data_IF_696191056535
#
_entry.id   IF_696191056535
#
_cell.length_a   1.000
_cell.length_b   1.000
_cell.length_c   1.000
_cell.angle_alpha   90.00
_cell.angle_beta   90.00
_cell.angle_gamma   90.00
#
_symmetry.space_group_name_H-M   'P 1'
#
loop_
_entity.id
_entity.type
_entity.pdbx_description
1 polymer ?
#
# COMPACT_ATOMS: atom_id res chain seq x y z
N UNK A 1 -10.03 9.56 2.84
CA UNK A 1 -9.93 10.60 2.84
C UNK A 1 -10.46 11.64 1.72
N UNK A 2 -12.22 11.40 1.87
CA UNK A 2 -12.65 12.56 0.86
C UNK A 2 -11.90 13.38 0.37
N UNK A 3 -11.65 14.52 1.41
CA UNK A 3 -11.14 15.79 1.66
C UNK A 3 -10.41 15.50 0.13
N UNK A 4 -9.21 15.30 0.33
CA UNK A 4 -8.21 15.02 -0.33
C UNK A 4 -8.62 15.16 -2.19
N UNK A 5 -9.86 13.66 -2.09
CA UNK A 5 -10.15 13.32 -3.56
C UNK A 5 -11.32 14.38 -4.20
N UNK A 6 -12.07 15.13 -3.18
CA UNK A 6 -12.68 16.45 -3.63
C UNK A 6 -12.27 17.20 -4.06
N UNK A 7 -10.78 17.79 -3.28
CA UNK A 7 -10.43 19.11 -3.84
C UNK A 7 -9.27 18.76 -4.85
N UNK A 8 -8.46 17.69 -5.39
CA UNK A 8 -7.42 17.27 -6.18
C UNK A 8 -7.76 16.38 -7.53
N UNK A 9 -9.06 15.42 -7.03
CA UNK A 9 -9.55 14.30 -8.11
C UNK A 9 -8.64 13.15 -8.04
N UNK A 10 -8.89 12.33 -8.86
CA UNK A 10 -8.26 11.10 -8.59
C UNK A 10 -9.30 9.67 -8.07
N UNK A 11 -9.26 8.52 -8.50
CA UNK A 11 -10.35 7.37 -8.23
C UNK A 11 -10.42 7.08 -7.26
N UNK A 12 -11.36 6.60 -6.39
CA UNK A 12 -11.57 5.70 -5.58
C UNK A 12 -11.21 4.61 -4.77
N UNK A 13 -10.56 4.14 -3.91
CA UNK A 13 -10.21 2.90 -3.23
C UNK A 13 -10.69 2.36 -1.79
N UNK A 14 -10.03 1.20 -1.69
CA UNK A 14 -9.90 1.04 -0.72
C UNK A 14 -8.44 1.31 0.10
N UNK A 15 -7.91 1.71 1.12
CA UNK A 15 -6.86 1.68 2.11
C UNK A 15 -6.07 0.42 2.39
N UNK A 16 -5.04 0.47 1.46
CA UNK A 16 -4.02 -0.94 1.96
C UNK A 16 -2.73 -0.54 1.49
N UNK A 17 -2.10 -1.25 1.98
CA UNK A 17 -0.63 -1.41 2.02
C UNK A 17 -0.11 -2.19 1.13
N UNK A 18 0.74 -1.73 -0.01
CA UNK A 18 0.85 -2.91 -1.11
C UNK A 18 2.09 -3.70 -0.28
N UNK A 19 2.01 -4.91 -0.16
CA UNK A 19 3.28 -6.17 0.41
C UNK A 19 3.82 -6.40 -0.86
N UNK A 20 3.34 -6.87 -1.69
CA UNK A 20 4.01 -7.06 -3.10
C UNK A 20 3.27 -7.28 -3.82
N UNK A 21 4.04 -6.52 -5.32
CA UNK A 21 2.78 -5.99 -6.81
C UNK A 21 3.88 -5.83 -7.70
N UNK A 22 3.38 -5.85 -8.78
CA UNK A 22 4.17 -5.76 -10.71
C UNK A 22 4.46 -7.23 -10.70
N UNK A 23 3.93 -8.31 -10.14
CA UNK A 23 4.32 -9.50 -10.86
C UNK A 23 3.22 -10.32 -11.38
N UNK A 24 3.87 -10.91 -12.64
CA UNK A 24 2.43 -11.47 -13.58
C UNK A 24 2.49 -13.16 -13.17
N UNK A 25 1.73 -13.69 -12.43
CA UNK A 25 1.84 -15.20 -12.18
C UNK A 25 0.05 -15.69 -12.91
N UNK A 26 0.30 -17.04 -13.19
CA UNK A 26 -1.03 -17.86 -13.19
C UNK A 26 -1.64 -17.77 -12.05
N UNK A 27 -2.75 -17.64 -11.92
CA UNK A 27 -3.93 -17.42 -10.85
C UNK A 27 -3.82 -18.57 -9.97
N UNK A 28 -3.37 -19.62 -10.17
CA UNK A 28 -2.53 -21.09 -9.04
C UNK A 28 -1.68 -20.30 -8.48
N UNK A 29 -0.67 -19.77 -9.19
CA UNK A 29 0.86 -19.34 -8.44
C UNK A 29 0.49 -18.91 -7.70
N UNK A 30 -0.42 -17.35 -8.15
CA UNK A 30 -0.81 -16.55 -6.70
C UNK A 30 -1.29 -16.50 -5.76
N UNK A 31 -2.07 -18.01 -5.97
CA UNK A 31 -2.94 -18.62 -4.61
C UNK A 31 -2.21 -18.96 -4.13
N UNK A 32 -1.41 -20.20 -4.46
CA UNK A 32 0.23 -20.71 -4.14
C UNK A 32 0.59 -19.60 -3.20
N UNK A 33 1.17 -18.84 -3.59
CA UNK A 33 2.48 -18.30 -3.02
C UNK A 33 1.38 -17.20 -2.03
N UNK A 34 0.31 -16.73 -1.71
CA UNK A 34 -0.65 -15.93 -0.81
C UNK A 34 -0.97 -16.45 0.11
N UNK A 35 -1.20 -18.03 0.14
CA UNK A 35 -1.60 -18.81 1.46
C UNK A 35 -0.17 -19.16 1.56
N UNK A 36 0.68 -19.15 1.17
CA UNK A 36 2.06 -19.45 1.81
C UNK A 36 2.72 -17.95 2.50
N UNK A 37 2.40 -16.84 1.89
CA UNK A 37 2.57 -15.19 2.86
C UNK A 37 2.20 -15.63 3.90
N UNK A 38 0.61 -15.99 3.51
CA UNK A 38 -0.20 -15.82 5.21
C UNK A 38 0.10 -16.52 6.29
N UNK A 39 0.35 -17.78 5.67
CA UNK A 39 0.75 -19.00 7.05
C UNK A 39 1.78 -18.94 8.12
N UNK A 40 1.63 -18.41 9.17
CA UNK A 40 1.99 -17.99 10.67
C UNK A 40 2.18 -16.69 10.61
N UNK A 41 1.57 -16.21 9.68
CA UNK A 41 2.09 -14.32 10.16
C UNK A 41 0.41 -13.87 11.05
N UNK A 42 0.72 -12.87 12.22
CA UNK A 42 0.16 -13.05 12.89
C UNK A 42 -0.04 -11.22 12.78
N UNK A 43 -1.13 -10.48 12.85
CA UNK A 43 -1.63 -8.87 12.77
C UNK A 43 -0.54 -8.53 13.63
N UNK A 44 0.13 -6.89 13.10
CA UNK A 44 0.86 -6.46 13.32
C UNK A 44 0.65 -4.69 13.19
N UNK A 45 1.56 -3.88 13.85
CA UNK A 45 1.39 -2.68 13.67
C UNK A 45 1.73 -2.27 12.68
N UNK A 46 1.38 -1.32 12.34
CA UNK A 46 1.84 -0.05 11.19
C UNK A 46 2.03 1.09 11.68
N UNK A 47 3.15 1.93 11.94
CA UNK A 47 3.55 3.18 12.28
C UNK A 47 3.48 4.19 10.85
N UNK A 48 3.18 5.50 10.84
CA UNK A 48 2.74 6.46 10.15
C UNK A 48 4.68 7.46 10.27
N UNK A 49 5.43 7.17 9.55
CA UNK A 49 6.30 8.45 9.57
C UNK A 49 6.01 9.73 9.25
N UNK A 50 5.43 9.69 8.03
CA UNK A 50 5.32 11.24 8.01
C UNK A 50 4.58 10.77 6.40
N UNK A 51 3.58 12.29 6.17
CA UNK A 51 3.26 12.39 4.65
C UNK A 51 4.01 12.72 3.70
N UNK A 52 4.20 11.82 2.76
CA UNK A 52 4.86 11.82 1.34
C UNK A 52 3.82 11.56 0.16
N UNK A 53 5.10 12.30 -0.80
CA UNK A 53 4.17 12.24 -2.35
C UNK A 53 5.26 11.82 -3.17
N UNK A 54 5.19 10.97 -4.66
CA UNK A 54 6.09 10.67 -5.25
C UNK A 54 6.01 11.06 -6.77
N UNK A 55 6.77 10.40 -7.63
CA UNK A 55 6.33 10.81 -9.05
C UNK A 55 5.65 9.95 -10.10
N UNK A 56 4.89 9.25 -9.14
CA UNK A 56 4.17 8.28 -10.34
C UNK A 56 2.49 8.20 -9.61
N UNK A 57 1.53 7.38 -11.07
CA UNK A 57 0.26 8.14 -10.45
C UNK A 57 -0.13 7.18 -9.12
N UNK A 58 0.41 5.85 -9.11
CA UNK A 58 -0.50 5.49 -7.59
C UNK A 58 0.95 5.70 -6.60
N UNK A 59 1.80 6.63 -6.75
CA UNK A 59 2.10 7.48 -5.33
C UNK A 59 2.02 8.39 -5.43
N UNK A 60 1.26 9.08 -5.77
CA UNK A 60 1.13 10.67 -5.84
C UNK A 60 0.78 11.20 -4.45
N UNK A 61 0.15 10.92 -3.05
CA UNK A 61 0.12 11.38 -2.12
C UNK A 61 -0.04 9.92 -1.16
N UNK A 62 0.73 9.85 -0.21
CA UNK A 62 0.47 8.72 0.76
C UNK A 62 1.46 8.87 2.36
N UNK A 63 0.71 8.56 3.16
CA UNK A 63 1.75 7.85 4.18
C UNK A 63 2.77 6.98 4.02
N UNK A 64 4.00 7.58 4.22
CA UNK A 64 4.90 6.23 4.25
C UNK A 64 4.97 6.17 5.74
N UNK A 65 5.26 4.61 5.26
CA UNK A 65 5.12 4.06 7.24
C UNK A 65 6.55 3.91 7.31
N UNK A 66 6.59 3.35 9.11
CA UNK A 66 7.89 2.69 9.53
C UNK A 66 8.21 1.28 9.13
N UNK A 67 9.81 1.02 8.43
CA UNK A 67 9.84 -0.26 7.66
C UNK A 67 9.64 -0.92 8.56
N UNK A 68 9.19 -1.35 9.55
CA UNK A 68 9.14 -2.92 10.43
C UNK A 68 9.53 -4.19 10.14
N UNK A 69 10.06 -4.90 10.76
CA UNK A 69 10.44 -6.23 10.56
C UNK A 69 9.34 -7.23 10.15
N UNK A 70 8.37 -7.02 10.24
CA UNK A 70 6.97 -7.60 10.26
C UNK A 70 6.78 -7.34 8.31
N UNK A 71 7.10 -5.92 8.38
CA UNK A 71 6.80 -5.36 6.65
C UNK A 71 7.55 -5.39 6.22
N UNK A 72 8.67 -6.12 6.72
CA UNK A 72 9.75 -6.34 5.91
C UNK A 72 9.84 -7.64 5.61
N UNK A 73 9.64 -9.05 6.36
CA UNK A 73 9.40 -9.98 6.53
C UNK A 73 8.45 -10.76 5.45
N UNK A 74 6.81 -10.20 5.35
CA UNK A 74 6.26 -10.23 4.23
C UNK A 74 6.61 -9.93 3.20
N UNK A 75 7.79 -8.91 2.92
CA UNK A 75 8.30 -8.80 1.67
C UNK A 75 9.31 -10.06 1.37
N UNK A 76 10.02 -9.73 1.81
CA UNK A 76 11.18 -11.24 1.65
C UNK A 76 10.23 -12.67 1.64
N UNK A 77 9.07 -13.18 2.34
CA UNK A 77 8.95 -14.42 2.44
C UNK A 77 8.04 -14.50 1.02
N UNK A 78 7.07 -13.46 0.58
CA UNK A 78 6.19 -13.25 -0.31
C UNK A 78 7.30 -13.36 -2.04
N UNK A 79 8.78 -12.62 -1.94
CA UNK A 79 9.35 -12.51 -3.47
C UNK A 79 10.15 -13.59 -3.35
N UNK A 80 10.46 -14.51 -2.34
CA UNK A 80 10.99 -15.62 -2.42
C UNK A 80 12.73 -15.79 -2.82
N UNK A 81 13.48 -16.73 -2.71
CA UNK A 81 15.30 -16.84 -3.24
C UNK A 81 15.91 -15.87 -4.20
N UNK A 82 16.04 -14.83 -4.08
CA UNK A 82 16.97 -13.87 -5.06
C UNK A 82 16.41 -12.28 -4.88
N UNK A 83 15.73 -11.87 -4.23
CA UNK A 83 15.13 -10.60 -4.23
C UNK A 83 15.89 -9.52 -3.04
N UNK A 84 17.15 -9.50 -2.79
CA UNK A 84 18.33 -8.89 -2.04
C UNK A 84 18.23 -7.94 -2.22
N UNK A 85 17.94 -7.04 -3.61
CA UNK A 85 18.13 -5.93 -4.11
C UNK A 85 16.91 -5.12 -3.97
N UNK A 86 15.79 -6.05 -4.20
CA UNK A 86 14.17 -5.38 -4.04
C UNK A 86 14.23 -5.25 -2.77
N UNK A 87 14.52 -5.81 -1.79
CA UNK A 87 14.01 -6.14 -0.39
C UNK A 87 14.48 -4.62 0.15
N UNK A 88 15.78 -3.47 -0.42
CA UNK A 88 16.15 -2.81 0.37
C UNK A 88 15.60 -1.65 -0.13
N UNK A 89 14.73 -1.61 -1.23
CA UNK A 89 14.17 -0.73 -2.30
C UNK A 89 12.81 -0.90 -1.49
N UNK A 90 12.34 -1.55 -0.74
CA UNK A 90 10.52 -1.63 -0.55
C UNK A 90 10.84 -0.70 0.48
N UNK A 91 9.79 0.22 0.06
CA UNK A 91 8.84 1.39 1.01
C UNK A 91 7.72 1.18 1.25
N UNK A 92 7.45 0.84 2.38
CA UNK A 92 5.98 0.36 2.58
C UNK A 92 5.18 1.76 3.21
N UNK A 93 4.14 2.28 2.43
CA UNK A 93 2.99 3.07 1.88
C UNK A 93 1.63 2.99 2.33
N UNK A 94 0.73 3.90 2.54
CA UNK A 94 -0.49 3.61 2.54
C UNK A 94 -1.03 5.17 1.56
N UNK A 95 -1.27 4.59 0.03
CA UNK A 95 -1.58 5.44 -0.35
C UNK A 95 -3.16 6.34 0.11
N UNK A 96 -3.29 8.17 -0.02
CA UNK A 96 -3.92 8.79 0.27
C UNK A 96 -4.63 9.22 -1.15
N UNK A 97 -4.42 9.51 -2.18
CA UNK A 97 -4.60 9.87 -3.57
C UNK A 97 -3.53 9.48 -4.14
N UNK A 98 -4.56 8.90 -5.42
CA UNK A 98 -3.60 8.52 -6.67
C UNK A 98 -4.38 9.56 -8.01
N UNK A 99 -3.34 10.07 -8.84
CA UNK A 99 -3.45 11.23 -9.34
C UNK A 99 -1.79 11.23 -10.39
N UNK A 100 -1.93 12.10 -11.15
CA UNK A 100 -1.26 12.49 -12.10
C UNK A 100 -1.14 14.41 -11.73
N UNK A 101 -0.70 14.79 -10.81
CA UNK A 101 -1.01 16.00 -9.92
C UNK A 101 0.55 17.07 -10.20
N UNK A 102 0.59 18.28 -10.75
CA UNK A 102 2.21 18.95 -10.72
C UNK A 102 2.78 18.65 -8.99
N UNK A 103 4.06 19.31 -9.04
CA UNK A 103 4.85 19.10 -7.66
C UNK A 103 3.98 20.19 -6.53
N UNK A 104 3.63 21.58 -7.33
CA UNK A 104 2.79 22.37 -6.99
C UNK A 104 1.52 22.11 -6.16
N UNK A 105 0.91 21.03 -6.72
CA UNK A 105 -0.33 20.49 -6.70
C UNK A 105 0.01 19.45 -5.44
N UNK A 106 0.68 18.49 -5.83
CA UNK A 106 1.37 17.45 -4.69
C UNK A 106 1.36 18.02 -3.09
N UNK A 107 2.44 19.37 -3.59
CA UNK A 107 2.80 20.01 -2.00
C UNK A 107 1.57 20.23 -1.59
N UNK A 108 0.35 20.62 -2.10
CA UNK A 108 -0.77 21.11 -1.64
C UNK A 108 -1.77 20.30 -0.71
N UNK A 109 -1.56 19.16 -1.80
CA UNK A 109 -2.20 17.79 -1.09
C UNK A 109 -1.72 17.43 -0.18
N UNK A 110 -0.26 17.28 0.14
CA UNK A 110 0.05 16.86 1.30
C UNK A 110 -0.06 18.04 2.52
N UNK A 111 -0.10 19.20 2.19
CA UNK A 111 -0.49 20.20 3.32
C UNK A 111 -1.44 20.12 4.06
N UNK A 112 -2.66 19.56 2.58
CA UNK A 112 -4.22 19.76 3.23
C UNK A 112 -4.28 18.29 3.74
N UNK A 113 -3.62 17.04 3.56
CA UNK A 113 -4.02 15.75 4.56
C UNK A 113 -3.21 16.36 5.85
N UNK A 114 -2.28 17.52 6.62
CA UNK A 114 -2.16 17.84 7.37
C UNK A 114 -2.84 18.59 8.14
N UNK A 115 -3.54 19.45 7.22
CA UNK A 115 -4.63 19.81 7.90
C UNK A 115 -5.97 19.15 8.53
N UNK A 116 -6.52 17.98 7.23
CA UNK A 116 -7.62 17.47 7.50
C UNK A 116 -7.41 16.44 9.03
N UNK A 117 -6.63 16.06 9.02
CA UNK A 117 -5.52 15.64 10.22
C UNK A 117 -3.96 15.50 10.72
N UNK A 118 -4.33 16.24 12.18
CA UNK A 118 -2.93 16.66 12.65
C UNK A 118 -1.86 16.18 13.37
N UNK A 119 -2.72 14.82 13.49
CA UNK A 119 -2.00 14.07 14.17
C UNK A 119 -1.26 12.56 13.43
N UNK A 120 -1.85 12.95 11.76
CA UNK A 120 -2.00 12.01 11.16
C UNK A 120 -0.35 11.23 11.05
N UNK A 121 1.18 12.14 11.19
CA UNK A 121 2.25 11.98 11.39
C UNK A 121 2.45 10.73 12.56
N UNK A 122 1.50 10.84 13.44
CA UNK A 122 1.71 9.86 14.72
C UNK A 122 0.85 8.56 14.55
N UNK A 123 0.13 8.94 13.31
CA UNK A 123 -1.01 7.20 13.66
C UNK A 123 -0.10 5.90 13.76
N UNK A 124 -0.77 5.30 14.34
CA UNK A 124 -0.77 3.61 13.95
C UNK A 124 -1.83 2.59 14.33
N UNK A 125 -1.63 2.35 13.10
CA UNK A 125 -3.01 0.97 12.89
C UNK A 125 -2.71 -0.45 12.83
N UNK A 126 -3.24 -1.21 13.29
CA UNK A 126 -3.19 -2.19 13.22
C UNK A 126 -3.04 -2.61 11.63
N UNK A 127 -2.43 -3.77 10.77
CA UNK A 127 -2.59 -4.60 10.09
C UNK A 127 -3.42 -6.27 10.25
N UNK A 128 -4.64 -6.06 9.87
CA UNK A 128 -5.28 -7.38 10.76
C UNK A 128 -5.70 -8.13 9.85
N UNK A 129 -5.52 -8.08 7.92
CA UNK A 129 -5.64 -8.87 7.01
C UNK A 129 -4.30 -8.89 6.09
N UNK A 130 -4.52 -9.82 5.20
CA UNK A 130 -4.11 -9.40 3.97
C UNK A 130 -4.98 -10.05 2.54
N UNK A 131 -4.76 -8.87 1.50
CA UNK A 131 -5.45 -9.63 0.80
C UNK A 131 -4.74 -9.69 -0.49
N UNK A 132 -5.47 -10.78 -1.93
CA UNK A 132 -4.50 -11.18 -3.22
C UNK A 132 -5.66 -10.04 -4.17
N UNK A 133 -5.14 -9.40 -4.98
CA UNK A 133 -5.48 -8.35 -5.62
C UNK A 133 -5.13 -8.71 -7.05
N UNK A 134 -6.07 -9.10 -8.15
CA UNK A 134 -5.33 -9.01 -9.58
C UNK A 134 -5.93 -7.31 -10.05
N UNK A 135 -4.78 -6.67 -10.57
CA UNK A 135 -4.55 -5.49 -10.71
C UNK A 135 -3.73 -5.33 -11.88
N UNK A 136 -5.05 -4.33 -13.11
CA UNK A 136 -3.54 -4.22 -14.39
C UNK A 136 -3.60 -2.37 -13.52
N UNK A 137 -2.34 -2.58 -13.60
CA UNK A 137 -0.95 -0.88 -13.93
C UNK A 137 -1.68 0.10 -14.87
N UNK A 138 -2.08 -0.24 -15.87
CA UNK A 138 -1.97 0.58 -16.93
C UNK A 138 -3.83 0.96 -16.68
N UNK A 139 -4.42 0.46 -16.16
CA UNK A 139 -5.97 0.84 -15.82
C UNK A 139 -6.27 1.93 -14.23
N UNK A 140 -5.23 3.56 -14.67
CA UNK A 140 -5.58 4.20 -13.74
C UNK A 140 -7.12 4.59 -13.14
N UNK A 141 -8.25 4.08 -13.89
CA UNK A 141 -9.46 4.13 -13.47
C UNK A 141 -10.04 3.04 -12.33
N UNK A 142 -9.30 1.90 -12.05
CA UNK A 142 -9.22 0.92 -11.17
C UNK A 142 -10.50 -0.19 -11.33
N UNK A 143 -11.28 -0.02 -12.70
CA UNK A 143 -12.22 -0.61 -12.55
C UNK A 143 -11.88 -1.82 -12.88
N UNK A 144 -10.70 -2.02 -13.28
CA UNK A 144 -10.15 -4.08 -13.40
C UNK A 144 -9.94 -4.09 -12.21
N UNK A 145 -9.75 -3.68 -11.10
CA UNK A 145 -9.25 -4.08 -10.06
C UNK A 145 -10.22 -4.83 -9.12
N UNK A 146 -9.72 -6.26 -8.73
CA UNK A 146 -10.52 -6.99 -8.73
C UNK A 146 -9.76 -7.91 -7.54
N UNK A 147 -10.54 -8.06 -5.90
CA UNK A 147 -10.02 -9.07 -5.40
C UNK A 147 -10.45 -10.22 -5.16
N UNK A 148 -9.18 -11.18 -5.26
CA UNK A 148 -9.35 -12.55 -6.01
C UNK A 148 -9.49 -14.17 -4.28
N UNK A 149 -8.88 -13.02 -3.37
CA UNK A 149 -8.48 -13.59 -1.84
C UNK A 149 -8.42 -12.82 -0.74
N UNK A 150 -8.88 -13.27 0.29
CA UNK A 150 -8.33 -12.37 1.31
C UNK A 150 -8.82 -13.28 2.97
N UNK A 151 -7.43 -13.42 3.60
CA UNK A 151 -6.85 -13.86 4.93
C UNK A 151 -7.24 -12.67 6.14
N UNK A 152 -7.79 -13.28 6.73
CA UNK A 152 -7.62 -12.69 8.37
C UNK A 152 -6.42 -13.27 9.06
N UNK A 153 -5.29 -12.63 9.12
CA UNK A 153 -4.39 -12.80 10.45
C UNK A 153 -4.76 -12.93 11.88
N UNK A 154 -4.60 -13.85 12.95
CA UNK A 154 -4.52 -14.43 14.08
C UNK A 154 -4.08 -12.99 14.73
N UNK A 155 -4.68 -12.44 15.80
CA UNK A 155 -4.66 -11.23 16.94
C UNK A 155 -2.77 -11.68 17.34
N UNK A 156 -1.87 -10.85 17.49
CA UNK A 156 -0.73 -11.04 18.13
C UNK A 156 -0.70 -11.25 19.31
#
# INVERSE_FOLDING_TARGET
MDGLRSEFGGPEFQPHVTVVGAITLTEQDALSKFNSACEGLKAYLATVDRVAAGTFFYQCVYLLLDPTSEVRYLFFNSCGHGCGDIAAAYMPHLSLLYGDLTDEEKKKAQEKALQLDDSINSLSFEISSLELWKTDTEDNSLKSWEKISEFNLSPN
#
